data_IF_746981316715
#
_entry.id   IF_746981316715
#
_cell.length_a   1.000
_cell.length_b   1.000
_cell.length_c   1.000
_cell.angle_alpha   90.00
_cell.angle_beta   90.00
_cell.angle_gamma   90.00
#
_symmetry.space_group_name_H-M   'P 1'
#
loop_
_entity.id
_entity.type
_entity.pdbx_description
1 polymer ?
#
# COMPACT_ATOMS: atom_id res chain seq x y z
N UNK A 1 -6.41 25.47 7.36
CA UNK A 1 -7.41 24.30 7.93
C UNK A 1 -7.65 24.31 6.16
N UNK A 2 -7.00 23.11 5.66
CA UNK A 2 -7.66 22.93 4.51
C UNK A 2 -8.46 21.69 4.58
N UNK A 3 -9.63 21.75 4.57
CA UNK A 3 -11.01 20.89 4.79
C UNK A 3 -11.65 20.28 3.34
N UNK A 4 -10.80 19.39 3.04
CA UNK A 4 -11.38 19.00 2.23
C UNK A 4 -10.46 17.33 1.93
N UNK A 5 -11.61 16.48 2.23
CA UNK A 5 -11.02 14.62 2.05
C UNK A 5 -9.91 14.71 0.78
N UNK A 6 -8.87 13.93 0.60
CA UNK A 6 -8.34 13.61 -0.47
C UNK A 6 -9.20 12.22 -0.91
N UNK A 7 -9.57 12.36 -1.88
CA UNK A 7 -10.23 11.04 -2.70
C UNK A 7 -8.69 10.27 -3.22
N UNK A 8 -9.06 8.58 -2.76
CA UNK A 8 -8.13 7.82 -3.28
C UNK A 8 -8.44 7.65 -4.84
N UNK A 9 -7.04 8.01 -5.75
CA UNK A 9 -6.92 7.30 -6.91
C UNK A 9 -6.75 6.08 -7.39
N UNK A 10 -7.80 5.06 -6.82
CA UNK A 10 -7.75 3.53 -7.18
C UNK A 10 -7.68 3.43 -8.88
N UNK A 11 -6.79 2.88 -9.30
CA UNK A 11 -6.66 2.74 -10.81
C UNK A 11 -5.96 3.78 -11.49
N UNK A 12 -4.92 4.74 -11.00
CA UNK A 12 -4.46 5.63 -11.40
C UNK A 12 -2.95 6.55 -10.61
N UNK A 13 -2.47 6.25 -9.44
CA UNK A 13 -1.58 6.71 -9.02
C UNK A 13 -1.61 6.35 -7.19
N UNK A 14 -1.82 5.16 -6.87
CA UNK A 14 -1.97 4.64 -5.71
C UNK A 14 -1.06 3.87 -5.56
N UNK A 15 -0.97 3.44 -4.10
CA UNK A 15 -0.15 2.57 -3.21
C UNK A 15 -0.77 1.02 -3.84
N UNK A 16 -1.68 0.75 -4.12
CA UNK A 16 -1.89 -0.69 -4.71
C UNK A 16 -1.55 -0.64 -6.31
N UNK A 17 -0.76 0.45 -7.13
CA UNK A 17 -0.27 0.18 -8.03
C UNK A 17 1.65 -0.13 -7.78
N UNK A 18 2.44 0.56 -7.20
CA UNK A 18 3.71 0.85 -6.54
C UNK A 18 4.30 -0.87 -6.58
N UNK A 19 4.12 -1.70 -6.30
CA UNK A 19 4.58 -3.41 -6.50
C UNK A 19 4.50 -3.97 -8.33
N UNK A 20 3.02 -3.99 -8.17
CA UNK A 20 2.83 -3.84 -10.09
C UNK A 20 3.69 -3.51 -10.87
N UNK A 21 3.77 -2.05 -10.70
CA UNK A 21 4.78 -1.41 -11.83
C UNK A 21 6.13 -2.17 -11.54
N UNK A 22 6.59 -2.00 -9.98
CA UNK A 22 7.85 -2.62 -10.17
C UNK A 22 8.29 -3.88 -10.46
N UNK A 23 7.69 -4.84 -10.18
CA UNK A 23 7.83 -5.98 -10.96
C UNK A 23 7.45 -6.24 -12.45
N UNK A 24 6.53 -5.04 -13.47
CA UNK A 24 6.59 -5.48 -14.55
C UNK A 24 7.67 -4.53 -15.25
N UNK A 25 8.37 -3.55 -14.72
CA UNK A 25 9.30 -2.96 -14.93
C UNK A 25 10.68 -4.25 -14.74
N UNK A 26 10.47 -5.26 -13.69
CA UNK A 26 11.84 -5.71 -13.74
C UNK A 26 11.38 -7.13 -15.28
N UNK A 27 10.44 -7.03 -16.00
CA UNK A 27 10.15 -8.09 -16.88
C UNK A 27 8.95 -8.77 -16.46
N UNK A 28 8.40 -9.27 -15.38
CA UNK A 28 7.16 -10.00 -14.94
C UNK A 28 6.35 -9.84 -15.75
N UNK A 29 5.47 -10.90 -16.36
CA UNK A 29 4.32 -10.35 -17.26
C UNK A 29 3.12 -10.55 -16.22
N UNK A 30 2.26 -10.40 -16.83
CA UNK A 30 1.20 -10.34 -16.16
C UNK A 30 0.67 -8.59 -15.04
N UNK A 31 2.03 -8.19 -14.80
CA UNK A 31 1.39 -6.97 -14.63
C UNK A 31 1.74 -5.31 -14.86
N UNK A 32 0.95 -4.21 -15.27
CA UNK A 32 1.26 -2.87 -15.52
C UNK A 32 2.03 -1.94 -14.94
N UNK A 33 2.84 -1.64 -15.48
CA UNK A 33 3.73 -0.86 -14.85
C UNK A 33 2.81 0.75 -15.23
N UNK A 34 2.19 1.17 -14.24
CA UNK A 34 1.09 2.53 -14.14
C UNK A 34 2.32 3.59 -13.91
N UNK A 35 3.57 3.40 -12.85
CA UNK A 35 4.00 4.77 -12.92
C UNK A 35 5.57 4.61 -13.97
N UNK A 36 5.27 4.32 -14.93
CA UNK A 36 6.42 4.62 -16.02
C UNK A 36 8.04 4.09 -15.43
N UNK A 37 7.79 3.39 -14.92
CA UNK A 37 9.28 2.78 -13.91
C UNK A 37 9.85 2.01 -15.25
N UNK A 38 11.51 3.01 -15.32
CA UNK A 38 12.50 2.24 -16.28
C UNK A 38 13.15 1.15 -16.17
N UNK A 39 12.88 0.23 -17.38
CA UNK A 39 13.35 -1.41 -17.15
C UNK A 39 14.95 -1.53 -16.58
N UNK A 40 15.01 -2.32 -15.57
CA UNK A 40 16.15 -2.24 -14.59
C UNK A 40 15.88 -3.82 -13.98
N UNK A 41 17.17 -4.10 -13.76
CA UNK A 41 17.32 -5.94 -13.59
C UNK A 41 17.39 -5.67 -11.60
N UNK A 42 16.94 -4.46 -10.90
CA UNK A 42 16.53 -4.55 -9.58
C UNK A 42 15.52 -2.99 -9.16
N UNK A 43 15.27 -3.61 -7.91
CA UNK A 43 14.39 -2.58 -7.69
C UNK A 43 14.18 -2.37 -6.35
N UNK A 44 14.26 -1.43 -5.85
CA UNK A 44 14.21 -1.47 -4.13
C UNK A 44 12.84 -0.37 -3.49
N UNK A 45 11.92 -1.05 -3.01
CA UNK A 45 10.72 -0.26 -2.28
C UNK A 45 10.91 -0.22 -0.70
N UNK A 46 11.37 1.19 -0.68
CA UNK A 46 11.01 1.55 0.99
C UNK A 46 9.76 2.00 1.37
N UNK A 47 9.01 1.25 2.48
CA UNK A 47 7.80 1.72 2.77
C UNK A 47 7.90 2.07 4.15
N UNK A 48 7.83 4.09 4.49
CA UNK A 48 8.01 4.59 5.49
C UNK A 48 6.43 4.53 6.06
N UNK A 49 6.08 3.77 7.41
CA UNK A 49 4.73 3.69 8.09
C UNK A 49 4.13 5.43 8.22
N UNK A 50 3.01 6.12 8.37
CA UNK A 50 2.63 7.15 8.46
C UNK A 50 3.26 7.94 7.50
N UNK A 51 4.29 8.22 6.77
CA UNK A 51 5.09 9.36 6.22
C UNK A 51 3.67 9.67 4.77
N UNK A 52 3.25 10.81 5.12
CA UNK A 52 2.64 11.65 4.14
C UNK A 52 3.21 13.13 3.38
N UNK A 53 2.89 13.00 2.51
CA UNK A 53 3.58 14.03 1.59
C UNK A 53 3.19 15.61 1.73
N UNK A 54 2.37 16.17 2.77
CA UNK A 54 1.51 17.23 3.21
C UNK A 54 2.98 17.18 4.33
N UNK A 55 2.89 16.39 5.27
CA UNK A 55 3.84 16.29 6.37
C UNK A 55 5.02 16.31 6.46
N UNK A 56 5.68 15.40 4.92
CA UNK A 56 7.39 15.74 4.44
C UNK A 56 7.43 17.17 4.25
N UNK A 57 6.61 18.01 3.67
CA UNK A 57 6.73 19.37 2.75
C UNK A 57 6.48 20.32 4.33
N UNK A 58 5.57 20.10 4.79
CA UNK A 58 5.68 21.15 5.91
C UNK A 58 6.55 20.66 7.04
N UNK A 59 7.12 19.68 6.88
CA UNK A 59 8.62 19.20 8.52
C UNK A 59 10.00 19.11 7.51
N UNK A 60 9.90 20.27 6.03
CA UNK A 60 11.17 19.19 5.05
C UNK A 60 12.22 19.66 6.03
N UNK A 61 12.58 20.12 7.21
CA UNK A 61 13.53 20.66 7.93
C UNK A 61 14.40 18.80 8.77
N UNK A 62 13.22 18.45 9.07
CA UNK A 62 13.31 17.11 9.86
C UNK A 62 14.13 15.76 8.93
N UNK A 63 13.74 16.00 7.80
CA UNK A 63 14.23 14.78 6.44
C UNK A 63 14.60 15.71 5.17
N UNK A 64 15.23 16.44 5.51
CA UNK A 64 16.15 17.65 4.26
C UNK A 64 16.22 16.67 2.77
N UNK A 65 16.86 15.22 2.88
CA UNK A 65 17.32 14.51 1.88
C UNK A 65 15.81 14.06 1.49
N UNK A 66 14.94 12.67 1.71
CA UNK A 66 13.52 12.81 1.65
C UNK A 66 12.96 13.95 0.92
N UNK A 67 12.74 15.26 1.93
CA UNK A 67 12.14 16.06 1.24
C UNK A 67 12.73 16.77 -0.40
N UNK A 68 13.88 16.81 -0.36
CA UNK A 68 14.66 17.10 -1.60
C UNK A 68 14.07 16.03 -2.90
N UNK A 69 13.71 14.80 -2.74
CA UNK A 69 12.90 13.95 -3.64
C UNK A 69 11.64 14.25 -4.15
N UNK A 70 10.89 15.21 -3.46
CA UNK A 70 9.67 15.83 -3.31
C UNK A 70 9.47 16.48 -4.78
N UNK A 71 10.70 17.22 -5.23
CA UNK A 71 10.87 18.16 -6.38
C UNK A 71 10.81 17.52 -7.80
N UNK A 72 11.26 16.44 -7.96
CA UNK A 72 10.78 15.37 -9.08
C UNK A 72 10.35 14.40 -8.92
N UNK A 73 9.48 14.00 -8.09
CA UNK A 73 8.49 12.94 -7.55
C UNK A 73 6.90 13.56 -7.35
N UNK A 74 6.37 12.58 -7.39
CA UNK A 74 4.65 13.53 -7.68
C UNK A 74 4.11 12.45 -6.46
N UNK A 75 3.27 13.07 -5.86
CA UNK A 75 1.97 11.89 -4.78
C UNK A 75 1.64 11.13 -5.18
N UNK A 76 1.26 10.17 -4.50
CA UNK A 76 0.31 8.78 -4.77
C UNK A 76 -0.45 9.35 -3.50
N UNK A 77 -1.93 8.21 -3.56
CA UNK A 77 -2.58 8.21 -2.95
C UNK A 77 -3.18 6.75 -2.18
N UNK A 78 -3.26 6.50 -0.66
CA UNK A 78 -3.62 5.22 0.02
C UNK A 78 -5.12 5.03 -0.12
N UNK A 79 -5.20 3.78 0.02
CA UNK A 79 -7.03 3.57 0.23
C UNK A 79 -7.66 4.56 1.17
N UNK A 80 -8.77 4.19 1.32
CA UNK A 80 -9.61 4.30 2.43
C UNK A 80 -10.18 3.14 3.13
N UNK A 81 -10.40 2.79 4.62
CA UNK A 81 -9.38 3.31 5.35
C UNK A 81 -7.90 3.26 5.08
N UNK A 82 -7.26 4.76 5.51
CA UNK A 82 -5.74 4.74 5.70
C UNK A 82 -5.54 4.10 6.84
N UNK A 83 -5.37 2.78 6.93
CA UNK A 83 -4.69 1.95 8.31
C UNK A 83 -3.30 1.50 7.63
N UNK A 84 -2.40 1.05 8.70
CA UNK A 84 -1.20 0.19 8.17
C UNK A 84 -1.74 -0.91 7.59
N UNK A 85 -2.42 -1.77 8.51
CA UNK A 85 -3.23 -3.50 8.08
C UNK A 85 -3.91 -2.99 6.83
N UNK A 86 -4.73 -2.38 6.20
CA UNK A 86 -5.64 -1.66 5.23
C UNK A 86 -3.78 -1.47 4.14
N UNK A 87 -3.37 -0.84 4.10
CA UNK A 87 -2.19 -0.58 3.27
C UNK A 87 -1.24 -0.95 3.15
N UNK A 88 -0.87 -2.17 3.89
CA UNK A 88 0.21 -3.42 3.40
C UNK A 88 -0.97 -4.27 2.77
N UNK A 89 -1.93 -4.85 2.91
CA UNK A 89 -2.37 -5.46 2.10
C UNK A 89 -2.86 -4.98 0.55
N UNK A 90 -3.20 -3.81 0.44
CA UNK A 90 -3.33 -3.11 -0.66
C UNK A 90 -1.85 -2.74 -1.59
N UNK A 91 -1.06 -2.66 -1.00
CA UNK A 91 0.78 -2.78 -1.33
C UNK A 91 1.15 -3.96 -1.50
N UNK A 92 0.52 -5.22 -0.84
CA UNK A 92 1.09 -6.78 -0.93
C UNK A 92 0.37 -7.13 -2.11
N UNK A 93 -1.15 -6.74 -2.29
CA UNK A 93 -1.63 -7.51 -3.31
C UNK A 93 -1.94 -6.59 -4.75
N UNK A 94 -1.64 -5.32 -4.67
CA UNK A 94 -2.08 -4.52 -5.55
C UNK A 94 -3.49 -4.56 -5.99
N UNK A 95 -4.50 -4.84 -4.77
CA UNK A 95 -6.11 -4.68 -5.24
C UNK A 95 -6.38 -3.31 -4.09
N UNK A 96 -7.54 -3.00 -4.08
CA UNK A 96 -7.98 -2.33 -3.64
C UNK A 96 -8.65 -2.34 -2.43
N UNK A 97 -9.01 -1.48 -1.29
CA UNK A 97 -9.57 -2.24 0.14
C UNK A 97 -10.66 -2.92 -0.04
N UNK A 98 -11.62 -2.50 -1.12
CA UNK A 98 -12.84 -3.31 -1.22
C UNK A 98 -12.80 -4.47 -1.78
N UNK A 99 -11.60 -4.78 -2.53
CA UNK A 99 -11.48 -6.50 -3.16
C UNK A 99 -10.66 -7.28 -1.96
N UNK A 100 -10.03 -6.82 -1.61
CA UNK A 100 -9.06 -7.81 -0.82
C UNK A 100 -9.69 -7.74 0.81
N UNK A 101 -10.36 -6.95 1.51
CA UNK A 101 -11.45 -7.55 2.20
C UNK A 101 -10.98 -6.53 3.50
N UNK A 102 -9.74 -6.44 3.46
CA UNK A 102 -8.33 -5.92 4.76
C UNK A 102 -8.94 -4.25 5.31
N UNK A 103 -10.40 -3.95 5.75
CA UNK A 103 -10.42 -2.12 5.46
C UNK A 103 -10.62 -2.30 7.38
N UNK A 104 -9.79 -2.51 8.22
CA UNK A 104 -8.93 -2.22 9.37
C UNK A 104 -8.47 -2.92 10.49
N UNK A 105 -7.61 -2.43 11.58
CA UNK A 105 -6.77 -3.30 12.48
C UNK A 105 -7.51 -4.03 13.05
N UNK A 106 -9.18 -4.32 13.28
CA UNK A 106 -9.22 -5.13 13.99
C UNK A 106 -10.49 -5.78 13.72
N UNK A 107 -10.67 -7.30 13.30
CA UNK A 107 -11.97 -7.79 12.29
C UNK A 107 -12.53 -8.70 12.87
N UNK A 108 -13.95 -8.91 13.01
CA UNK A 108 -14.62 -10.65 13.30
C UNK A 108 -13.59 -11.51 12.55
N UNK A 109 -13.76 -12.80 13.42
CA UNK A 109 -13.18 -13.45 12.31
C UNK A 109 -14.80 -14.37 11.87
N UNK A 110 -14.76 -14.18 10.34
CA UNK A 110 -16.49 -14.87 10.15
C UNK A 110 -16.51 -16.79 10.59
N UNK A 111 -17.52 -16.80 11.02
CA UNK A 111 -17.89 -18.18 11.72
C UNK A 111 -17.85 -17.83 12.94
N UNK A 112 -17.04 -16.87 13.61
CA UNK A 112 -17.13 -16.88 15.32
C UNK A 112 -17.02 -15.77 15.91
N UNK A 113 -17.20 -15.29 16.88
CA UNK A 113 -17.50 -14.58 17.87
C UNK A 113 -16.38 -13.93 18.37
N UNK A 114 -14.76 -14.19 17.75
CA UNK A 114 -13.59 -13.92 18.09
C UNK A 114 -12.99 -12.67 16.98
N UNK A 115 -12.33 -11.87 17.54
CA UNK A 115 -11.57 -11.10 17.04
C UNK A 115 -10.29 -10.94 16.15
N UNK A 116 -10.26 -10.62 15.22
CA UNK A 116 -8.27 -10.83 14.99
C UNK A 116 -7.80 -9.30 15.03
N UNK A 117 -6.51 -9.05 15.82
CA UNK A 117 -5.90 -8.25 15.64
C UNK A 117 -4.52 -7.83 14.51
N UNK A 118 -4.90 -7.03 13.63
CA UNK A 118 -4.05 -7.30 12.52
C UNK A 118 -2.68 -6.62 12.74
N UNK A 119 -2.08 -6.35 14.21
CA UNK A 119 -1.27 -5.66 14.70
C UNK A 119 -0.40 -7.01 15.61
N UNK A 120 -1.19 -7.63 16.00
CA UNK A 120 -1.15 -8.98 17.02
C UNK A 120 -1.56 -10.42 16.36
N UNK A 121 -0.98 -10.87 15.08
CA UNK A 121 -1.61 -12.03 14.56
C UNK A 121 -2.07 -13.06 15.34
N UNK A 122 -3.38 -13.35 15.12
CA UNK A 122 -3.73 -15.03 15.95
C UNK A 122 -3.67 -16.28 15.16
N UNK A 123 -2.07 -16.88 15.78
CA UNK A 123 -1.87 -17.91 15.13
C UNK A 123 -3.20 -19.20 14.79
N UNK A 124 -4.19 -18.95 15.41
CA UNK A 124 -5.44 -19.71 15.19
C UNK A 124 -5.81 -19.59 13.66
N UNK A 125 -5.80 -17.98 12.83
CA UNK A 125 -6.40 -17.67 11.81
C UNK A 125 -5.26 -18.04 10.92
N UNK A 126 -5.61 -18.62 9.84
CA UNK A 126 -4.81 -19.34 8.84
C UNK A 126 -4.95 -17.81 7.98
N UNK A 127 -3.75 -17.51 7.28
CA UNK A 127 -3.45 -16.18 6.42
C UNK A 127 -3.84 -16.43 4.98
N UNK A 128 -3.78 -17.63 4.84
CA UNK A 128 -4.23 -17.84 3.23
C UNK A 128 -5.78 -17.42 3.32
N UNK A 129 -6.72 -17.95 4.45
CA UNK A 129 -8.00 -18.38 4.44
C UNK A 129 -8.39 -16.53 4.89
N UNK A 130 -7.72 -15.80 5.34
CA UNK A 130 -7.92 -14.89 5.77
C UNK A 130 -7.93 -13.80 4.76
N UNK A 131 -7.13 -13.75 3.89
CA UNK A 131 -6.89 -13.04 2.89
C UNK A 131 -6.92 -14.19 1.80
N UNK A 132 -7.07 -14.11 0.53
CA UNK A 132 -7.11 -14.96 -0.48
C UNK A 132 -6.61 -14.63 -1.42
N UNK A 133 -6.23 -13.47 -1.72
CA UNK A 133 -5.43 -13.17 -2.56
C UNK A 133 -3.93 -13.24 -2.78
N UNK A 134 -3.62 -13.69 -4.05
CA UNK A 134 -2.31 -13.90 -4.06
C UNK A 134 -1.43 -12.53 -3.68
N UNK A 135 -0.56 -12.62 -3.31
CA UNK A 135 0.49 -11.42 -3.06
C UNK A 135 1.48 -10.89 -4.37
N UNK A 136 1.90 -9.84 -4.65
CA UNK A 136 2.62 -9.21 -6.28
C UNK A 136 3.93 -10.35 -5.82
N UNK A 137 4.10 -10.96 -4.95
CA UNK A 137 5.86 -11.82 -4.58
C UNK A 137 5.09 -13.33 -4.95
N UNK A 138 3.45 -13.42 -4.34
CA UNK A 138 3.17 -15.13 -4.73
C UNK A 138 2.95 -15.88 -6.21
N UNK A 139 4.64 -16.41 -6.07
CA UNK A 139 4.69 -17.29 -7.13
C UNK A 139 5.22 -18.35 -6.86
#
# INVERSE_FOLDING_TARGET
MQTEGVLPRYFGGSLAEVLPSAVAALGVTGWTNTFDLVPRGSYVVLLVDGLGWQLLRDHAHDAPYLSSLTETASPITCGVPSTTATSLTTLGTGLPPGAHGVVGFTSLIPGTDRLLDALRWDKGVDPKKWQVHDTVFGR
#
